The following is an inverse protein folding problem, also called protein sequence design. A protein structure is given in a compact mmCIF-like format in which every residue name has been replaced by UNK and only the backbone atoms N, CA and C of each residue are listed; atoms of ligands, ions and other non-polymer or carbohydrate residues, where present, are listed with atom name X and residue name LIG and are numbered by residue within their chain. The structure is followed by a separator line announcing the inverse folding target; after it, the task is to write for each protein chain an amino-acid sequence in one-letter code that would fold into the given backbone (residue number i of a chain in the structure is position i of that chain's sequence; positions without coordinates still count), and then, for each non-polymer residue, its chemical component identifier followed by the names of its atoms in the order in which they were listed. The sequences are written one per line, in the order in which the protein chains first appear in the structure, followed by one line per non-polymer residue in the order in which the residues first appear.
data_IF_632885377334
#
_entry.id   IF_632885377334
#
_cell.length_a   1.000
_cell.length_b   1.000
_cell.length_c   1.000
_cell.angle_alpha   90.00
_cell.angle_beta   90.00
_cell.angle_gamma   90.00
#
_symmetry.space_group_name_H-M   'P 1'
#
loop_
_entity.id
_entity.type
_entity.pdbx_description
1 polymer ?
#
# COMPACT_ATOMS: atom_id res chain seq x y z
N UNK A 1 17.15 2.71 -13.06
CA UNK A 1 16.26 2.06 -12.22
C UNK A 1 16.00 0.87 -12.76
N UNK A 2 15.65 -0.21 -12.59
CA UNK A 2 14.82 -1.40 -13.22
C UNK A 2 13.94 -1.44 -12.53
N UNK A 3 12.80 -2.08 -13.14
CA UNK A 3 11.20 -2.28 -12.92
C UNK A 3 11.15 -3.11 -11.41
N UNK A 4 12.38 -3.96 -11.28
CA UNK A 4 12.43 -4.96 -9.93
C UNK A 4 12.23 -3.95 -9.09
N UNK A 5 13.55 -3.01 -9.36
CA UNK A 5 13.65 -1.64 -7.79
C UNK A 5 12.55 -1.10 -7.84
N UNK A 6 11.70 -0.56 -8.62
CA UNK A 6 10.39 0.18 -8.20
C UNK A 6 9.27 -0.54 -7.40
N UNK A 7 9.09 -1.99 -7.98
CA UNK A 7 8.14 -2.93 -7.08
C UNK A 7 8.86 -3.61 -5.37
N UNK A 8 10.12 -3.11 -5.13
CA UNK A 8 10.76 -3.04 -3.79
C UNK A 8 10.42 -1.65 -3.16
N UNK A 9 11.03 -0.54 -3.65
CA UNK A 9 10.60 0.14 -3.21
C UNK A 9 8.41 0.43 -3.15
N UNK A 10 8.28 0.20 -3.79
CA UNK A 10 6.79 -0.22 -3.66
C UNK A 10 6.35 -0.83 -2.36
N UNK A 11 6.73 -2.06 -2.16
CA UNK A 11 6.77 -3.25 -1.00
C UNK A 11 7.02 -2.64 0.23
N UNK A 12 8.20 -1.91 0.30
CA UNK A 12 9.06 -0.97 1.52
C UNK A 12 8.03 -0.04 1.79
N UNK A 13 7.46 1.00 1.04
CA UNK A 13 6.23 1.95 1.59
C UNK A 13 5.35 0.97 2.19
N UNK A 14 4.46 -0.20 1.55
CA UNK A 14 3.63 -0.31 1.89
C UNK A 14 3.53 -0.83 3.57
N UNK A 15 5.02 -1.40 3.27
CA UNK A 15 5.09 -1.97 4.69
C UNK A 15 5.45 -1.17 5.98
N UNK A 16 6.08 0.15 5.71
CA UNK A 16 6.01 1.32 6.42
C UNK A 16 4.59 1.91 7.08
N UNK A 17 3.60 1.85 5.51
CA UNK A 17 2.43 2.35 5.99
C UNK A 17 1.78 1.47 7.17
N UNK A 18 1.82 0.06 7.22
CA UNK A 18 1.29 -0.31 8.28
C UNK A 18 2.03 -1.02 9.28
N UNK A 19 3.38 -0.27 9.53
CA UNK A 19 3.84 -0.83 10.71
C UNK A 19 3.27 0.00 12.34
N UNK A 20 2.50 0.91 11.68
CA UNK A 20 2.00 1.31 13.57
C UNK A 20 0.72 -0.16 13.66
N UNK A 21 0.27 -0.70 12.68
CA UNK A 21 -0.98 -1.32 13.04
C UNK A 21 -0.33 -2.97 13.12
N UNK A 22 0.74 -3.14 12.70
CA UNK A 22 1.38 -4.02 13.07
C UNK A 22 2.31 -4.52 14.72
N UNK A 23 2.55 -3.36 14.82
CA UNK A 23 3.01 -3.43 16.45
C UNK A 23 1.91 -3.50 17.05
N UNK A 24 0.49 -3.06 17.01
CA UNK A 24 -0.53 -3.45 17.82
C UNK A 24 -0.94 -4.87 17.84
N UNK A 25 -0.54 -5.67 16.61
CA UNK A 25 -0.83 -6.45 16.32
C UNK A 25 -2.33 -6.91 15.78
N UNK A 26 -2.83 -5.78 15.11
CA UNK A 26 -4.12 -5.33 14.85
C UNK A 26 -4.73 -6.62 14.35
N UNK A 27 -4.05 -7.42 13.12
CA UNK A 27 -4.53 -8.12 12.28
C UNK A 27 -4.06 -9.77 12.68
N UNK A 28 -3.40 -9.85 13.29
CA UNK A 28 -2.95 -11.05 14.20
C UNK A 28 -4.38 -11.34 15.15
N UNK A 29 -4.39 -10.21 16.07
CA UNK A 29 -5.42 -10.73 16.92
C UNK A 29 -7.05 -10.93 16.76
N UNK A 30 -7.05 -10.17 15.35
CA UNK A 30 -8.75 -10.84 14.68
C UNK A 30 -8.11 -12.07 13.89
N UNK A 31 -7.07 -12.44 13.39
CA UNK A 31 -6.57 -13.13 12.01
C UNK A 31 -7.37 -12.99 10.80
N UNK A 32 -6.67 -11.77 10.72
CA UNK A 32 -6.24 -11.39 9.25
C UNK A 32 -4.97 -11.25 8.59
N UNK A 33 -5.28 -11.54 7.42
CA UNK A 33 -4.21 -11.48 6.58
C UNK A 33 -4.26 -10.85 5.11
N UNK A 34 -3.76 -9.87 4.46
CA UNK A 34 -3.54 -9.40 3.68
C UNK A 34 -2.67 -9.94 2.64
N UNK A 35 -3.13 -10.45 1.63
CA UNK A 35 -2.49 -10.83 0.42
C UNK A 35 -2.71 -9.81 -0.96
N UNK A 36 -1.25 -9.76 -1.71
CA UNK A 36 -1.37 -8.52 -2.58
C UNK A 36 -1.73 -9.71 -3.80
N UNK A 37 -2.81 -9.64 -4.68
CA UNK A 37 -3.21 -10.38 -5.79
C UNK A 37 -3.29 -9.85 -7.21
N UNK A 38 -2.55 -8.31 -7.17
CA UNK A 38 -2.90 -7.43 -8.30
C UNK A 38 -2.27 -6.42 -8.37
N UNK A 39 -0.74 -6.03 -8.94
CA UNK A 39 -0.07 -4.94 -9.17
C UNK A 39 -0.20 -4.26 -10.52
N UNK A 40 -1.07 -3.25 -10.80
CA UNK A 40 -0.85 -2.49 -11.96
C UNK A 40 -0.17 -1.37 -11.96
N UNK A 41 0.88 -1.73 -12.81
CA UNK A 41 2.47 -0.25 -12.42
C UNK A 41 2.26 0.67 -13.80
N UNK A 42 2.27 1.99 -13.62
CA UNK A 42 2.35 2.55 -14.97
C UNK A 42 3.97 3.53 -14.49
N UNK A 43 4.38 3.43 -15.83
CA UNK A 43 5.89 3.67 -15.38
C UNK A 43 5.86 5.00 -16.53
N UNK A 44 5.70 6.26 -15.88
CA UNK A 44 5.70 7.92 -16.62
C UNK A 44 6.86 8.43 -16.92
N UNK A 45 7.44 7.96 -15.89
CA UNK A 45 9.25 8.64 -16.58
C UNK A 45 10.81 8.22 -15.68
N UNK A 46 11.53 7.85 -16.32
CA UNK A 46 12.45 7.57 -15.98
C UNK A 46 13.26 8.15 -14.77
N UNK A 47 13.83 7.26 -13.77
CA UNK A 47 14.19 7.79 -12.35
C UNK A 47 15.94 7.53 -12.75
N UNK A 48 16.92 8.64 -12.11
CA UNK A 48 18.25 8.50 -12.13
C UNK A 48 18.83 8.47 -10.77
N UNK A 49 19.80 7.61 -10.84
CA UNK A 49 20.45 7.06 -9.33
C UNK A 49 20.34 8.76 -8.39
N UNK A 50 20.65 9.72 -8.67
CA UNK A 50 20.88 10.46 -8.52
C UNK A 50 19.58 11.20 -7.50
N UNK A 51 18.37 10.99 -8.03
CA UNK A 51 17.48 11.93 -7.91
C UNK A 51 16.83 11.00 -5.97
N UNK A 52 16.48 12.31 -6.06
CA UNK A 52 15.38 11.86 -4.06
C UNK A 52 13.94 11.52 -4.57
N UNK A 53 13.49 10.55 -4.17
CA UNK A 53 11.94 10.57 -4.53
C UNK A 53 11.20 10.80 -3.04
N UNK A 54 9.80 10.64 -3.61
CA UNK A 54 8.98 10.18 -2.55
C UNK A 54 7.79 9.13 -2.82
N UNK A 55 7.51 8.41 -2.24
CA UNK A 55 7.10 7.50 -2.37
C UNK A 55 5.90 8.02 -1.33
N UNK A 56 4.52 8.01 -2.19
CA UNK A 56 2.87 8.10 -1.17
C UNK A 56 1.74 7.06 -1.46
N UNK A 57 1.30 6.76 -0.10
CA UNK A 57 -0.16 6.49 -0.94
C UNK A 57 -0.91 7.40 -0.45
N UNK A 58 -2.01 7.22 -1.84
CA UNK A 58 -2.42 9.03 -2.16
C UNK A 58 -4.60 8.10 -2.03
N UNK A 59 -4.49 7.16 -1.89
CA UNK A 59 -5.81 6.79 -2.25
C UNK A 59 -5.70 5.46 -1.88
N UNK A 60 -7.38 5.10 -1.11
CA UNK A 60 -7.68 3.88 -0.42
C UNK A 60 -9.30 3.38 -1.08
N UNK A 61 -9.15 2.43 -1.84
CA UNK A 61 -10.93 2.10 -2.51
C UNK A 61 -10.87 0.82 -1.40
N UNK A 62 -12.00 1.12 -0.95
CA UNK A 62 -12.74 -0.32 -0.37
C UNK A 62 -13.78 -0.96 -1.10
N UNK A 63 -13.63 -2.06 -1.30
CA UNK A 63 -14.78 -2.86 -2.17
C UNK A 63 -15.41 -4.13 -1.06
N UNK A 64 -16.18 -5.38 -1.18
CA UNK A 64 -16.69 -6.07 0.25
C UNK A 64 -15.78 -6.56 0.38
N UNK A 65 -14.58 -7.11 -0.15
CA UNK A 65 -13.15 -8.35 0.35
C UNK A 65 -12.24 -8.05 -0.42
N UNK A 66 -11.89 -6.98 -1.33
CA UNK A 66 -10.99 -6.53 -1.35
C UNK A 66 -10.83 -4.97 -1.19
N UNK A 67 -9.77 -4.27 -1.11
CA UNK A 67 -9.26 -2.92 -1.59
C UNK A 67 -7.79 -2.65 -2.33
N UNK A 68 -8.07 -1.81 -2.98
CA UNK A 68 -7.29 -1.20 -4.18
C UNK A 68 -6.41 -0.07 -3.60
N UNK A 69 -4.94 0.11 -3.27
CA UNK A 69 -4.42 1.36 -2.84
C UNK A 69 -3.12 1.62 -3.85
N UNK A 70 -3.65 3.10 -4.07
CA UNK A 70 -2.44 3.87 -5.37
C UNK A 70 -1.70 4.30 -4.64
N UNK A 71 -0.15 4.08 -5.24
CA UNK A 71 0.69 4.36 -4.30
C UNK A 71 1.86 5.62 -5.92
N UNK A 72 2.29 6.18 -5.38
CA UNK A 72 2.71 6.88 -6.22
C UNK A 72 4.36 6.87 -5.89
N UNK A 73 5.41 7.15 -6.97
CA UNK A 73 6.82 7.45 -6.65
C UNK A 73 6.89 8.97 -7.74
N UNK A 74 7.25 9.90 -6.96
CA UNK A 74 7.27 11.35 -7.30
C UNK A 74 8.75 11.89 -6.89
N UNK A 75 9.26 12.37 -8.35
CA UNK A 75 10.54 13.45 -8.14
C UNK A 75 10.76 14.59 -7.30
N UNK A 76 10.86 14.24 -5.67
CA UNK A 76 11.29 15.24 -4.93
C UNK A 76 11.13 16.79 -5.22
N UNK A 77 12.26 16.61 -6.10
CA UNK A 77 12.75 18.45 -6.60
C UNK A 77 11.90 18.80 -7.67
N UNK A 78 11.31 18.11 -8.60
CA UNK A 78 10.52 19.07 -9.72
C UNK A 78 9.14 18.48 -9.00
N UNK A 79 8.64 17.48 -8.36
CA UNK A 79 7.43 17.16 -8.23
C UNK A 79 6.38 16.61 -9.58
N UNK A 80 7.39 16.18 -10.18
CA UNK A 80 6.76 15.38 -11.24
C UNK A 80 6.36 13.73 -10.93
N UNK A 81 5.31 13.57 -11.67
CA UNK A 81 4.98 11.72 -11.38
C UNK A 81 6.12 10.81 -11.92
N UNK A 82 6.70 9.83 -11.24
CA UNK A 82 7.49 9.04 -11.67
C UNK A 82 6.98 7.86 -12.65
N UNK A 83 5.67 7.14 -11.20
CA UNK A 83 5.26 6.21 -11.37
C UNK A 83 4.09 6.05 -10.49
N UNK A 84 2.64 5.20 -10.96
CA UNK A 84 1.57 4.91 -10.10
C UNK A 84 1.74 3.61 -10.19
N UNK A 85 1.00 3.17 -9.07
CA UNK A 85 0.73 1.34 -9.24
C UNK A 85 -0.54 1.60 -8.07
N UNK A 86 -1.92 0.92 -8.98
CA UNK A 86 -2.87 0.41 -8.43
C UNK A 86 -2.52 -0.91 -7.37
N UNK A 87 -2.52 -1.17 -6.26
CA UNK A 87 -1.97 -2.81 -5.88
C UNK A 87 -3.23 -2.93 -4.89
N UNK A 88 -4.06 -4.31 -5.42
CA UNK A 88 -5.12 -4.84 -4.92
C UNK A 88 -4.77 -5.50 -4.52
N UNK A 89 -5.69 -5.59 -2.77
CA UNK A 89 -5.56 -6.64 -2.01
C UNK A 89 -6.86 -7.48 -1.35
N UNK A 90 -6.84 -8.30 -0.88
CA UNK A 90 -7.66 -9.67 -0.64
C UNK A 90 -7.29 -9.60 0.80
N UNK A 91 -8.36 -9.79 1.46
CA UNK A 91 -8.35 -9.90 3.14
C UNK A 91 -8.40 -11.64 3.19
N UNK A 92 -8.01 -12.16 3.55
CA UNK A 92 -8.18 -13.23 4.06
C UNK A 92 -8.08 -13.64 5.76
N UNK A 93 -9.08 -14.93 5.68
CA UNK A 93 -8.77 -15.46 7.32
C UNK A 93 -7.82 -15.97 7.40
N UNK A 94 -6.74 -15.77 8.06
CA UNK A 94 -5.42 -16.49 8.59
C UNK A 94 -5.71 -18.36 8.64
N UNK A 95 -6.55 -18.18 9.38
CA UNK A 95 -6.73 -20.06 9.77
C UNK A 95 -7.36 -20.74 9.00
N UNK A 96 -8.59 -19.49 8.42
CA UNK A 96 -9.46 -21.41 7.09
C UNK A 96 -9.13 -20.61 5.69
N UNK A 97 -7.79 -19.39 5.62
CA UNK A 97 -7.91 -19.43 4.15
C UNK A 97 -8.58 -18.85 3.50
N UNK A 98 -9.81 -18.26 4.07
CA UNK A 98 -11.15 -18.11 2.94
C UNK A 98 -11.33 -16.12 2.92
N UNK A 99 -11.75 -15.82 2.13
CA UNK A 99 -11.59 -14.20 2.22
C UNK A 99 -12.70 -13.34 3.22
N UNK A 100 -12.39 -12.77 3.42
CA UNK A 100 -13.22 -11.52 4.98
C UNK A 100 -13.69 -10.90 4.39
N UNK A 101 -14.74 -9.87 4.64
CA UNK A 101 -15.90 -9.26 4.06
C UNK A 101 -14.20 -8.09 4.77
N UNK A 102 -14.01 -6.67 4.47
CA UNK A 102 -14.00 -5.47 4.81
C UNK A 102 -14.79 -4.60 5.58
N UNK A 103 -14.61 -4.88 6.98
CA UNK A 103 -15.52 -4.45 7.98
C UNK A 103 -14.93 -3.02 8.06
N UNK A 104 -16.09 -2.12 8.72
CA UNK A 104 -16.19 -0.66 9.71
C UNK A 104 -14.68 -0.38 9.77
N UNK A 105 -14.26 -1.23 10.90
CA UNK A 105 -13.34 -1.45 12.00
C UNK A 105 -12.29 -1.71 11.31
N UNK A 106 -11.61 -2.01 9.60
CA UNK A 106 -11.05 -2.37 9.23
C UNK A 106 -10.54 -1.22 8.78
N UNK A 107 -11.44 -0.56 7.83
CA UNK A 107 -11.81 0.58 7.07
C UNK A 107 -11.03 1.68 8.24
N UNK A 108 -11.88 1.75 9.21
CA UNK A 108 -11.52 2.91 10.50
C UNK A 108 -9.89 3.06 10.51
N UNK A 109 -9.34 1.68 10.73
CA UNK A 109 -7.93 0.96 10.66
C UNK A 109 -6.92 1.94 9.95
N UNK A 110 -7.24 1.81 8.48
CA UNK A 110 -6.53 2.37 7.33
C UNK A 110 -6.65 3.60 7.01
N UNK A 111 -7.70 4.13 7.90
CA UNK A 111 -8.18 5.80 7.81
C UNK A 111 -7.16 6.49 9.07
N UNK A 112 -7.07 5.69 9.88
CA UNK A 112 -5.84 6.14 10.57
C UNK A 112 -4.90 6.08 10.25
N UNK A 113 -4.38 5.32 9.74
CA UNK A 113 -2.55 5.22 8.86
C UNK A 113 -2.31 6.18 8.04
N UNK A 114 -3.67 5.97 7.37
CA UNK A 114 -3.61 7.54 6.48
C UNK A 114 -3.16 8.52 6.78
N UNK A 115 -4.27 8.62 8.34
CA UNK A 115 -4.21 10.40 9.09
C UNK A 115 -2.43 10.55 9.16
N UNK A 116 -2.01 9.38 10.06
CA UNK A 116 -0.77 9.32 11.01
C UNK A 116 0.25 9.87 9.50
N UNK A 117 0.52 8.97 8.65
CA UNK A 117 1.13 9.16 7.26
C UNK A 117 1.14 10.31 6.34
N UNK A 118 0.13 11.71 6.86
CA UNK A 118 -0.03 12.72 6.27
C UNK A 118 0.28 13.98 7.49
N UNK A 119 0.45 13.58 8.51
CA UNK A 119 0.92 14.18 9.47
C UNK A 119 2.53 14.52 9.59
#
# INVERSE_FOLDING_TARGET
VNNARYLELLEEARWSFLEPALKEKFFDTRNLLFVVVNINISYKKPLLPTQVIDIEITDVTYNNKSMVVRQTIVDKSTKELASEALVTFVLLNSKTGKPETITAEIIAKFDELTDMRND
#
